data_IF_836889824284
#
_entry.id   IF_836889824284
#
_cell.length_a   1.000
_cell.length_b   1.000
_cell.length_c   1.000
_cell.angle_alpha   90.00
_cell.angle_beta   90.00
_cell.angle_gamma   90.00
#
_symmetry.space_group_name_H-M   'P 1'
#
loop_
_entity.id
_entity.type
_entity.pdbx_description
1 polymer ?
#
# COMPACT_ATOMS: atom_id res chain seq x y z
N UNK A 1 12.30 -9.36 17.19
CA UNK A 1 10.70 -8.87 17.90
C UNK A 1 9.83 -8.99 16.90
N UNK A 2 8.67 -10.15 17.19
CA UNK A 2 7.82 -10.38 16.02
C UNK A 2 6.98 -9.34 16.55
N UNK A 3 7.16 -7.66 15.30
CA UNK A 3 6.15 -7.19 16.10
C UNK A 3 4.85 -7.56 15.35
N UNK A 4 3.58 -8.36 15.64
CA UNK A 4 2.69 -8.65 15.10
C UNK A 4 1.77 -7.19 15.09
N UNK A 5 1.42 -7.63 13.53
CA UNK A 5 0.97 -6.03 13.40
C UNK A 5 -0.52 -6.10 12.65
N UNK A 6 -0.88 -7.79 12.19
CA UNK A 6 -2.16 -8.23 11.71
C UNK A 6 -2.40 -9.47 13.29
N UNK A 7 -3.89 -9.02 13.17
CA UNK A 7 -4.43 -9.99 14.37
C UNK A 7 -4.69 -11.16 13.56
N UNK A 8 -5.12 -11.26 12.41
CA UNK A 8 -5.76 -12.24 11.71
C UNK A 8 -5.26 -11.94 10.09
N UNK A 9 -5.08 -13.14 9.67
CA UNK A 9 -4.23 -12.93 7.87
C UNK A 9 -5.27 -12.20 7.27
N UNK A 10 -4.59 -11.16 6.63
CA UNK A 10 -5.44 -10.05 5.84
C UNK A 10 -6.00 -10.77 3.81
N UNK A 11 -6.44 -11.54 3.75
CA UNK A 11 -6.68 -11.90 2.08
C UNK A 11 -6.30 -10.95 1.66
N UNK A 12 -5.40 -11.08 0.52
CA UNK A 12 -4.48 -10.89 -0.28
C UNK A 12 -5.22 -9.81 -1.31
N UNK A 13 -6.34 -10.26 -2.18
CA UNK A 13 -7.18 -10.17 -2.72
C UNK A 13 -7.57 -8.50 -2.67
N UNK A 14 -7.89 -8.24 -1.38
CA UNK A 14 -8.08 -6.76 -0.59
C UNK A 14 -6.89 -6.07 -1.68
N UNK A 15 -5.84 -5.96 -1.80
CA UNK A 15 -4.87 -4.89 -1.93
C UNK A 15 -4.50 -5.34 -3.43
N UNK A 16 -5.10 -6.42 -4.21
CA UNK A 16 -5.10 -6.77 -5.26
C UNK A 16 -5.96 -5.81 -6.60
N UNK A 17 -7.17 -5.80 -5.32
CA UNK A 17 -8.51 -4.60 -6.14
C UNK A 17 -8.21 -3.46 -5.86
N UNK A 18 -7.12 -3.42 -5.36
CA UNK A 18 -7.06 -1.38 -4.93
C UNK A 18 -5.71 -1.33 -6.09
N UNK A 19 -5.13 -1.68 -6.20
CA UNK A 19 -3.71 -2.13 -7.25
C UNK A 19 -4.79 -1.89 -8.78
N UNK A 20 -5.40 -2.87 -8.79
CA UNK A 20 -6.31 -3.04 -10.40
C UNK A 20 -6.94 -1.48 -10.62
N UNK A 21 -7.71 -0.81 -9.69
CA UNK A 21 -7.86 0.26 -9.59
C UNK A 21 -6.52 1.53 -9.57
N UNK A 22 -6.29 1.56 -9.14
CA UNK A 22 -5.60 3.13 -8.90
C UNK A 22 -3.87 2.58 -9.65
N UNK A 23 -3.47 1.49 -9.53
CA UNK A 23 -2.14 1.39 -10.08
C UNK A 23 -1.89 1.15 -12.16
N UNK A 24 -0.94 1.26 -12.49
CA UNK A 24 -0.51 1.04 -14.14
C UNK A 24 -0.13 -0.73 -14.14
N UNK A 25 -0.63 -1.55 -14.09
CA UNK A 25 -0.12 -3.35 -14.24
C UNK A 25 1.08 -3.02 -15.50
N UNK A 26 2.31 -3.18 -15.32
CA UNK A 26 3.11 -3.89 -16.31
C UNK A 26 3.09 -5.10 -16.08
N UNK A 27 3.82 -5.95 -16.88
CA UNK A 27 3.36 -7.63 -17.46
C UNK A 27 3.91 -8.80 -16.10
N UNK A 28 4.47 -7.96 -14.87
CA UNK A 28 5.11 -8.78 -13.66
C UNK A 28 4.96 -8.16 -12.22
N UNK A 29 4.18 -7.01 -13.23
CA UNK A 29 4.47 -6.06 -11.56
C UNK A 29 3.27 -4.77 -11.14
N UNK A 30 2.62 -4.37 -10.04
CA UNK A 30 1.83 -3.15 -10.68
C UNK A 30 2.18 -2.01 -9.43
N UNK A 31 2.72 -0.95 -10.28
CA UNK A 31 3.92 0.12 -9.47
C UNK A 31 3.06 1.43 -9.01
N UNK A 32 3.00 1.80 -7.83
CA UNK A 32 2.98 2.35 -6.87
C UNK A 32 3.99 3.72 -6.89
N UNK A 33 3.29 5.02 -7.16
CA UNK A 33 3.57 6.00 -6.93
C UNK A 33 2.48 7.11 -6.85
N UNK A 34 3.60 8.29 -6.87
CA UNK A 34 3.07 9.61 -6.46
C UNK A 34 1.28 9.75 -7.00
N UNK A 35 1.55 9.53 -8.16
CA UNK A 35 0.44 9.58 -8.99
C UNK A 35 -1.16 8.46 -8.75
N UNK A 36 -0.58 7.31 -8.48
CA UNK A 36 -1.51 6.34 -8.27
C UNK A 36 -1.71 6.61 -6.90
N UNK A 37 -1.37 7.24 -5.96
CA UNK A 37 -1.77 7.68 -4.80
C UNK A 37 -2.70 9.00 -4.64
N UNK A 38 -2.47 9.40 -5.16
CA UNK A 38 -3.46 10.71 -5.61
C UNK A 38 -4.25 10.53 -6.49
N UNK A 39 -4.49 9.55 -7.31
CA UNK A 39 -6.03 8.88 -7.92
C UNK A 39 -6.44 8.46 -6.94
N UNK A 40 -5.74 7.06 -6.28
CA UNK A 40 -6.56 6.60 -5.50
C UNK A 40 -7.20 7.33 -4.11
N UNK A 41 -6.45 8.53 -3.97
CA UNK A 41 -7.36 9.61 -2.76
C UNK A 41 -8.15 10.37 -3.59
N UNK A 42 -8.28 10.74 -4.55
CA UNK A 42 -9.51 11.32 -5.91
C UNK A 42 -10.62 10.80 -5.98
N UNK A 43 -10.00 9.17 -5.96
CA UNK A 43 -11.57 8.43 -6.04
C UNK A 43 -11.58 7.76 -4.88
N UNK A 44 -11.21 8.31 -3.56
CA UNK A 44 -11.76 7.43 -2.34
C UNK A 44 -11.38 6.09 -2.25
N UNK A 45 -10.65 5.86 -2.45
CA UNK A 45 -10.59 4.06 -2.86
C UNK A 45 -9.19 3.45 -1.62
N UNK A 46 -8.26 4.57 -1.88
CA UNK A 46 -7.39 4.54 -0.54
C UNK A 46 -8.27 4.44 0.50
N UNK A 47 -9.35 5.46 1.09
CA UNK A 47 -9.96 5.13 2.51
C UNK A 47 -10.58 3.92 2.45
N UNK A 48 -11.46 3.25 1.46
CA UNK A 48 -12.19 2.54 1.92
C UNK A 48 -10.96 1.15 2.13
N UNK A 49 -9.80 1.13 1.26
CA UNK A 49 -9.26 -0.04 1.78
C UNK A 49 -8.84 -0.15 2.88
N UNK A 50 -8.41 0.93 3.63
CA UNK A 50 -7.91 1.46 4.85
C UNK A 50 -9.21 1.26 6.03
N UNK A 51 -10.30 1.06 5.70
CA UNK A 51 -11.56 0.74 6.30
C UNK A 51 -11.58 -1.14 6.03
N UNK A 52 -11.61 -1.33 5.35
CA UNK A 52 -11.29 -2.73 4.89
C UNK A 52 -10.15 -3.52 5.65
N UNK A 53 -8.95 -3.22 5.71
CA UNK A 53 -7.78 -3.51 6.64
C UNK A 53 -8.47 -3.74 8.17
N UNK A 54 -8.73 -2.53 8.58
CA UNK A 54 -8.91 -2.59 10.01
C UNK A 54 -9.45 -3.43 10.80
N UNK A 55 -9.93 -4.54 10.50
CA UNK A 55 -10.33 -5.78 11.11
C UNK A 55 -9.69 -7.05 11.33
N UNK A 56 -8.37 -6.51 10.45
CA UNK A 56 -7.43 -7.62 10.56
C UNK A 56 -6.46 -7.09 10.71
N UNK A 57 -6.57 -5.86 11.68
CA UNK A 57 -5.00 -4.76 12.67
C UNK A 57 -5.54 -5.34 13.92
N UNK A 58 -4.43 -5.63 14.95
CA UNK A 58 -4.60 -5.14 16.42
C UNK A 58 -4.89 -3.69 16.31
N UNK A 59 -5.88 -3.60 17.40
CA UNK A 59 -6.69 -1.76 17.91
C UNK A 59 -5.35 -0.93 17.89
N UNK A 60 -3.67 -1.86 18.43
CA UNK A 60 -2.92 -1.16 19.22
C UNK A 60 -2.83 -0.28 17.51
N UNK A 61 -2.50 -0.90 16.85
CA UNK A 61 -1.90 -0.63 15.21
C UNK A 61 -2.62 -0.03 14.23
N UNK A 62 -4.21 0.09 14.88
CA UNK A 62 -5.18 1.02 13.86
C UNK A 62 -4.23 2.18 13.95
N UNK A 63 -3.37 2.87 14.42
CA UNK A 63 -2.81 4.01 14.09
C UNK A 63 -2.10 4.33 12.59
N UNK A 64 -1.89 3.07 12.00
CA UNK A 64 -1.15 2.87 10.79
C UNK A 64 -2.22 3.41 9.78
N UNK A 65 -3.67 2.95 9.85
CA UNK A 65 -4.89 3.03 8.89
C UNK A 65 -5.70 4.95 9.65
N UNK A 66 -5.71 5.10 10.55
CA UNK A 66 -6.19 6.18 10.99
C UNK A 66 -5.65 7.61 10.65
N UNK A 67 -4.02 7.22 10.92
CA UNK A 67 -3.50 8.84 10.83
C UNK A 67 -3.41 9.70 9.81
N UNK A 68 -3.35 10.99 9.45
CA UNK A 68 -3.40 11.46 8.32
C UNK A 68 -2.64 10.81 7.20
N UNK A 69 -3.16 10.64 5.85
CA UNK A 69 -2.33 9.96 5.08
C UNK A 69 -1.90 10.98 4.08
N UNK A 70 -0.43 10.47 4.10
CA UNK A 70 0.52 10.35 3.28
C UNK A 70 1.04 9.48 2.08
N UNK A 71 1.02 9.50 1.47
CA UNK A 71 2.06 9.09 0.31
C UNK A 71 2.45 7.54 0.81
N UNK A 72 4.03 7.95 1.48
CA UNK A 72 4.85 7.36 2.69
C UNK A 72 4.00 6.47 3.46
N UNK A 73 2.84 6.64 4.52
CA UNK A 73 1.87 6.13 5.64
C UNK A 73 1.25 5.08 4.82
N UNK A 74 0.85 5.51 3.05
CA UNK A 74 0.17 4.29 2.79
C UNK A 74 0.90 3.57 2.04
N UNK A 75 2.12 3.40 1.28
CA UNK A 75 2.90 2.99 1.10
C UNK A 75 4.03 1.84 2.22
N UNK A 76 3.64 2.71 3.44
CA UNK A 76 3.89 1.32 4.93
C UNK A 76 2.69 0.63 4.93
N UNK A 77 1.62 0.96 4.97
CA UNK A 77 0.41 -0.45 5.21
C UNK A 77 0.50 -1.28 4.24
N UNK A 78 0.82 -0.91 2.65
CA UNK A 78 0.87 -1.65 1.61
C UNK A 78 2.35 -2.71 1.71
N UNK A 79 3.16 -2.18 2.32
CA UNK A 79 4.39 -2.96 2.78
C UNK A 79 4.08 -4.13 3.81
N UNK A 80 3.44 -3.69 5.04
CA UNK A 80 3.25 -4.57 6.16
C UNK A 80 2.31 -5.85 5.58
N UNK A 81 1.45 -5.59 4.62
CA UNK A 81 0.79 -6.40 3.93
C UNK A 81 1.26 -7.01 3.11
N UNK A 82 2.12 -6.42 2.46
CA UNK A 82 3.09 -7.45 1.63
C UNK A 82 4.17 -8.53 1.84
N UNK A 83 4.40 -8.16 3.44
CA UNK A 83 5.34 -8.71 4.27
C UNK A 83 4.48 -9.90 4.95
N UNK A 84 3.20 -9.53 5.13
CA UNK A 84 2.59 -10.57 6.07
C UNK A 84 2.25 -11.79 4.46
N UNK A 85 2.05 -11.72 3.68
CA UNK A 85 1.40 -12.52 2.86
C UNK A 85 2.72 -12.98 2.11
N UNK A 86 4.21 -12.83 2.37
CA UNK A 86 5.34 -13.08 1.61
C UNK A 86 5.50 -12.94 0.56
N UNK A 87 5.12 -11.77 0.05
CA UNK A 87 5.09 -10.67 -1.69
C UNK A 87 5.85 -9.95 -2.01
N UNK A 88 7.13 -10.39 -3.00
CA UNK A 88 8.19 -9.76 -2.81
C UNK A 88 7.73 -8.37 -3.84
N UNK A 89 8.27 -6.89 -3.30
CA UNK A 89 8.30 -6.00 -3.93
C UNK A 89 9.84 -5.24 -3.40
N UNK A 90 9.87 -4.21 -5.13
CA UNK A 90 10.94 -3.86 -5.16
C UNK A 90 10.67 -2.12 -4.69
N UNK A 91 11.83 -1.33 -4.64
CA UNK A 91 11.50 0.28 -4.95
C UNK A 91 12.75 0.93 -5.09
N UNK A 92 12.81 1.83 -6.00
CA UNK A 92 12.98 2.73 -7.01
C UNK A 92 12.88 3.80 -6.93
N UNK A 93 14.34 4.77 -6.96
CA UNK A 93 14.76 6.16 -6.77
C UNK A 93 13.81 6.90 -7.77
N UNK A 94 12.87 7.60 -8.64
CA UNK A 94 12.53 7.97 -9.87
C UNK A 94 13.00 10.18 -9.58
N UNK A 95 13.89 10.34 -10.08
CA UNK A 95 14.40 11.77 -10.45
C UNK A 95 13.54 12.74 -11.13
N UNK A 96 13.31 13.76 -11.10
CA UNK A 96 11.91 14.80 -11.68
C UNK A 96 11.92 16.48 -11.31
N UNK A 97 12.96 16.68 -12.35
CA UNK A 97 13.36 18.07 -12.28
C UNK A 97 13.66 18.63 -10.57
N UNK A 98 15.13 18.25 -10.42
CA UNK A 98 15.61 18.23 -9.08
C UNK A 98 14.73 17.75 -7.99
N UNK A 99 13.59 17.16 -8.21
CA UNK A 99 12.77 16.35 -7.50
C UNK A 99 13.21 14.84 -7.45
N UNK A 100 12.58 14.09 -6.18
CA UNK A 100 12.77 13.05 -6.38
C UNK A 100 11.61 11.90 -5.77
N UNK A 101 10.85 10.91 -6.32
CA UNK A 101 9.65 10.06 -5.70
C UNK A 101 10.30 8.52 -5.69
N UNK A 102 9.84 7.91 -4.27
CA UNK A 102 9.58 6.60 -4.62
C UNK A 102 8.94 6.00 -4.94
N UNK A 103 9.32 5.26 -5.78
CA UNK A 103 7.87 4.21 -6.82
C UNK A 103 8.45 2.62 -6.48
N UNK A 104 7.22 2.00 -5.99
CA UNK A 104 7.44 0.84 -5.20
C UNK A 104 6.66 -0.32 -6.25
N UNK A 105 7.25 -1.42 -6.90
CA UNK A 105 7.04 -2.32 -7.66
C UNK A 105 6.55 -3.53 -6.74
N UNK A 106 5.58 -4.22 -7.05
CA UNK A 106 4.89 -4.84 -6.40
C UNK A 106 4.57 -6.52 -7.15
N UNK A 107 5.12 -7.34 -6.74
CA UNK A 107 5.08 -8.39 -7.87
C UNK A 107 4.43 -9.76 -7.64
N UNK A 108 3.44 -9.71 -8.45
CA UNK A 108 1.93 -10.64 -7.99
C UNK A 108 1.75 -11.26 -9.28
#
# INVERSE_FOLDING_TARGET
>A
MSNQIFKNILPIEILIDLLKDICSKTNDYYTIDINSYKRGIFTNKINEFLEKCKPYYHKSKHKYLERKLTYNNFVTVVRQICNQNKIAYTSKIKYDKSDYNIIYNIYL
#
